data_IF_392467715447
#
_entry.id   IF_392467715447
#
_cell.length_a   1.000
_cell.length_b   1.000
_cell.length_c   1.000
_cell.angle_alpha   90.00
_cell.angle_beta   90.00
_cell.angle_gamma   90.00
#
_symmetry.space_group_name_H-M   'P 1'
#
loop_
_entity.id
_entity.type
_entity.pdbx_description
1 polymer ?
#
# COMPACT_ATOMS: atom_id res chain seq x y z
N UNK A 1 -45.87 34.86 -12.32
CA UNK A 1 -46.10 33.20 -12.17
C UNK A 1 -45.06 32.62 -12.05
N UNK A 2 -44.85 31.94 -10.87
CA UNK A 2 -43.57 31.00 -11.53
C UNK A 2 -43.97 29.76 -10.79
N UNK A 3 -43.79 29.28 -12.60
CA UNK A 3 -44.25 27.77 -12.46
C UNK A 3 -43.16 27.17 -11.89
N UNK A 4 -42.88 26.84 -11.05
CA UNK A 4 -41.85 25.98 -10.20
C UNK A 4 -41.99 24.12 -10.81
N UNK A 5 -41.57 23.78 -12.16
CA UNK A 5 -41.48 22.62 -12.63
C UNK A 5 -40.90 21.61 -11.21
N UNK A 6 -41.43 21.04 -10.88
CA UNK A 6 -41.01 19.67 -10.02
C UNK A 6 -40.58 18.64 -10.90
N UNK A 7 -39.37 17.60 -10.65
CA UNK A 7 -39.04 16.04 -10.87
C UNK A 7 -40.44 15.16 -10.77
N UNK A 8 -40.28 14.65 -11.90
CA UNK A 8 -41.15 13.73 -11.58
C UNK A 8 -40.11 12.30 -11.04
N UNK A 9 -40.88 11.31 -10.16
CA UNK A 9 -40.77 10.21 -9.42
C UNK A 9 -40.19 9.68 -10.74
N UNK A 10 -40.46 8.96 -12.06
CA UNK A 10 -40.35 8.35 -12.82
C UNK A 10 -38.68 8.65 -13.23
N UNK A 11 -38.49 9.79 -13.26
CA UNK A 11 -37.28 10.31 -13.30
C UNK A 11 -36.60 10.50 -12.39
N UNK A 12 -36.89 10.25 -10.99
CA UNK A 12 -35.42 10.05 -10.20
C UNK A 12 -35.76 8.51 -9.95
N UNK A 13 -36.38 7.40 -10.49
CA UNK A 13 -36.41 6.41 -10.65
C UNK A 13 -35.12 5.78 -11.64
N UNK A 14 -35.78 6.18 -12.97
CA UNK A 14 -34.63 5.67 -13.84
C UNK A 14 -32.95 6.28 -13.38
N UNK A 15 -32.83 7.51 -13.02
CA UNK A 15 -31.49 7.96 -12.05
C UNK A 15 -31.16 7.11 -11.07
N UNK A 16 -31.79 6.59 -10.54
CA UNK A 16 -31.25 5.33 -9.15
C UNK A 16 -30.83 4.25 -9.67
N UNK A 17 -31.59 3.65 -10.36
CA UNK A 17 -31.37 2.56 -11.42
C UNK A 17 -29.98 2.22 -12.49
N UNK A 18 -30.08 3.54 -13.34
CA UNK A 18 -28.33 3.52 -13.56
C UNK A 18 -27.33 3.67 -12.72
N UNK A 19 -27.39 4.80 -12.22
CA UNK A 19 -26.55 5.38 -10.93
C UNK A 19 -26.16 3.74 -10.11
N UNK A 20 -27.42 2.83 -9.89
CA UNK A 20 -27.05 1.40 -8.99
C UNK A 20 -26.51 0.24 -10.17
N UNK A 21 -26.28 0.65 -11.42
CA UNK A 21 -26.20 -0.55 -11.84
C UNK A 21 -23.90 0.03 -12.20
N UNK A 22 -23.88 1.52 -12.70
CA UNK A 22 -22.61 1.69 -12.47
C UNK A 22 -21.78 1.79 -10.84
N UNK A 23 -21.91 1.74 -9.48
CA UNK A 23 -21.91 1.18 -9.03
C UNK A 23 -21.52 0.04 -8.82
N UNK A 24 -22.05 -0.79 -8.48
CA UNK A 24 -22.40 -2.18 -8.30
C UNK A 24 -20.62 -2.78 -9.44
N UNK A 25 -20.97 -1.94 -10.66
CA UNK A 25 -19.56 -2.45 -11.28
C UNK A 25 -17.80 -2.01 -10.65
N UNK A 26 -18.31 -0.58 -10.74
CA UNK A 26 -17.14 0.03 -10.11
C UNK A 26 -16.81 -0.10 -9.02
N UNK A 27 -17.49 -0.33 -7.86
CA UNK A 27 -16.83 -0.76 -6.64
C UNK A 27 -16.01 -2.01 -6.67
N UNK A 28 -16.37 -3.27 -7.12
CA UNK A 28 -15.04 -4.36 -6.93
C UNK A 28 -13.67 -3.77 -7.78
N UNK A 29 -14.15 -3.07 -9.20
CA UNK A 29 -12.68 -2.66 -9.84
C UNK A 29 -11.79 -1.74 -8.75
N UNK A 30 -12.96 -0.86 -8.54
CA UNK A 30 -11.81 -0.26 -7.51
C UNK A 30 -11.37 -0.55 -6.27
N UNK A 31 -12.07 -1.47 -5.98
CA UNK A 31 -10.91 -2.36 -4.74
C UNK A 31 -10.03 -2.93 -5.38
N UNK A 32 -10.16 -3.73 -6.41
CA UNK A 32 -8.93 -4.11 -6.92
C UNK A 32 -7.89 -3.36 -7.51
N UNK A 33 -7.73 -1.96 -7.80
CA UNK A 33 -7.04 -0.79 -8.07
C UNK A 33 -6.41 -0.65 -6.53
N UNK A 34 -7.22 -0.03 -5.86
CA UNK A 34 -6.82 0.54 -4.15
C UNK A 34 -5.70 -1.06 -3.80
N UNK A 35 -6.30 -2.16 -3.95
CA UNK A 35 -4.81 -3.16 -3.60
C UNK A 35 -4.11 -3.36 -4.20
N UNK A 36 -4.16 -3.61 -5.47
CA UNK A 36 -2.62 -3.16 -6.49
C UNK A 36 -1.36 -1.90 -6.28
N UNK A 37 -2.57 -0.90 -5.99
CA UNK A 37 -1.92 0.10 -5.44
C UNK A 37 -0.79 0.53 -4.24
N UNK A 38 -1.89 -0.33 -3.31
CA UNK A 38 -1.27 -0.45 -1.73
C UNK A 38 0.05 -1.32 -2.12
N UNK A 39 0.09 -2.75 -2.74
CA UNK A 39 0.76 -3.71 -2.90
C UNK A 39 2.16 -2.99 -3.46
N UNK A 40 2.13 -1.93 -4.74
CA UNK A 40 3.34 -1.21 -5.20
C UNK A 40 3.75 -0.41 -4.38
N UNK A 41 3.12 0.42 -3.49
CA UNK A 41 3.61 1.12 -1.81
C UNK A 41 4.42 0.03 -0.85
N UNK A 42 3.47 -0.72 -0.64
CA UNK A 42 4.35 -1.72 0.18
C UNK A 42 6.13 -2.53 -0.46
N UNK A 43 5.65 -2.84 -1.49
CA UNK A 43 7.06 -3.18 -2.43
C UNK A 43 8.33 -1.88 -2.55
N UNK A 44 7.88 -0.69 -2.42
CA UNK A 44 8.79 -0.30 -2.44
C UNK A 44 9.29 0.63 -1.73
N UNK A 45 8.67 0.63 -0.20
CA UNK A 45 8.76 0.49 1.07
C UNK A 45 9.93 -0.60 1.33
N UNK A 46 9.63 -2.23 0.86
CA UNK A 46 10.68 -3.09 1.20
C UNK A 46 11.97 -2.58 0.73
N UNK A 47 11.70 -2.27 -0.69
CA UNK A 47 12.86 -1.56 -1.63
C UNK A 47 13.64 -0.74 -0.75
N UNK A 48 13.25 0.14 -0.51
CA UNK A 48 14.04 1.79 0.55
C UNK A 48 14.47 0.77 1.28
N UNK A 49 14.18 -0.16 2.07
CA UNK A 49 14.29 -1.08 3.65
C UNK A 49 15.94 -1.83 2.90
N UNK A 50 15.52 -2.79 2.00
CA UNK A 50 16.90 -3.17 1.61
C UNK A 50 17.94 -2.36 0.76
N UNK A 51 17.52 -1.04 0.34
CA UNK A 51 18.77 -0.18 -0.17
C UNK A 51 19.18 0.36 1.39
N UNK A 52 19.32 0.59 2.20
CA UNK A 52 19.14 1.14 3.47
C UNK A 52 19.90 -0.04 4.33
N UNK A 53 19.60 -1.28 4.27
CA UNK A 53 20.49 -2.12 4.83
C UNK A 53 21.40 -2.29 4.14
N UNK A 54 21.83 -2.10 2.52
CA UNK A 54 22.71 -2.77 2.19
C UNK A 54 23.81 -1.47 2.00
N UNK A 55 23.48 -0.01 2.70
CA UNK A 55 24.41 1.12 2.51
C UNK A 55 24.88 0.63 4.13
N UNK A 56 23.99 0.47 5.23
CA UNK A 56 24.40 0.19 6.69
C UNK A 56 25.94 -1.23 6.29
N UNK A 57 25.42 -1.94 5.72
CA UNK A 57 26.57 -3.42 5.27
C UNK A 57 27.62 -3.07 4.65
N UNK A 58 27.76 -2.04 3.66
CA UNK A 58 28.59 -1.26 3.23
C UNK A 58 29.41 -0.26 4.11
N UNK A 59 28.85 0.70 4.75
CA UNK A 59 29.59 1.79 6.17
C UNK A 59 30.02 1.03 7.04
N UNK A 60 29.62 -0.48 7.77
CA UNK A 60 29.78 -1.11 8.77
C UNK A 60 30.61 -2.33 8.40
N UNK A 61 30.73 -2.93 7.66
CA UNK A 61 31.37 -4.07 7.48
C UNK A 61 30.90 -5.91 8.32
N UNK A 62 29.25 -4.96 8.35
CA UNK A 62 28.36 -5.88 8.99
C UNK A 62 27.16 -6.75 7.63
N UNK A 63 27.00 -8.17 8.02
CA UNK A 63 26.01 -8.85 7.02
C UNK A 63 24.54 -8.84 7.27
N UNK A 64 24.18 -7.83 8.72
CA UNK A 64 23.12 -8.57 9.21
C UNK A 64 22.50 -7.10 10.30
N UNK A 65 21.46 -6.81 10.47
CA UNK A 65 20.96 -5.43 10.95
C UNK A 65 19.40 -5.54 11.29
N UNK A 66 19.33 -4.55 12.52
CA UNK A 66 17.64 -4.74 12.82
C UNK A 66 17.53 -3.40 12.25
N UNK A 67 15.80 -3.75 11.70
CA UNK A 67 14.61 -2.59 11.26
C UNK A 67 15.05 -1.29 12.20
N UNK A 68 15.55 -1.09 13.39
CA UNK A 68 15.27 -0.04 14.08
C UNK A 68 16.81 0.57 14.12
N UNK A 69 18.17 0.24 13.26
CA UNK A 69 19.11 1.01 13.06
C UNK A 69 18.97 1.78 11.17
N UNK A 70 17.88 0.84 10.66
CA UNK A 70 17.61 1.58 9.40
C UNK A 70 16.56 2.59 9.49
N UNK A 71 15.90 2.96 10.30
CA UNK A 71 14.38 3.61 10.31
C UNK A 71 14.50 4.24 11.58
N UNK A 72 14.03 5.59 11.23
CA UNK A 72 14.28 6.52 12.06
C UNK A 72 14.63 8.31 11.77
N UNK A 73 14.60 9.15 12.58
CA UNK A 73 14.40 10.47 11.55
C UNK A 73 16.04 10.97 11.29
N UNK A 74 17.13 10.26 12.56
CA UNK A 74 18.31 10.38 12.08
C UNK A 74 19.18 8.95 10.95
N UNK A 75 18.16 8.19 10.65
CA UNK A 75 18.38 7.06 10.11
C UNK A 75 18.54 7.04 8.42
N UNK A 76 19.21 6.13 7.85
CA UNK A 76 18.88 5.89 6.09
C UNK A 76 17.29 6.36 5.88
N UNK A 77 16.69 5.56 6.23
CA UNK A 77 15.27 5.84 6.13
C UNK A 77 14.50 6.57 7.42
N UNK A 78 13.61 7.62 7.18
CA UNK A 78 12.90 8.64 7.99
C UNK A 78 12.27 8.09 8.62
N UNK A 79 10.99 7.52 7.78
CA UNK A 79 9.45 6.92 8.48
C UNK A 79 9.39 5.96 7.07
N UNK A 80 8.84 4.66 7.44
CA UNK A 80 7.80 3.93 6.76
C UNK A 80 6.39 4.40 6.99
N UNK A 81 5.88 4.65 5.79
CA UNK A 81 4.48 5.04 5.72
C UNK A 81 3.86 3.42 5.62
N UNK A 82 2.88 3.40 6.33
CA UNK A 82 2.15 2.34 6.57
C UNK A 82 0.55 2.40 5.48
N UNK A 83 0.35 1.72 4.59
CA UNK A 83 -0.31 1.61 3.90
C UNK A 83 -1.88 0.49 3.84
N UNK A 84 -1.22 -1.05 4.38
CA UNK A 84 -1.96 -1.92 4.63
C UNK A 84 -1.89 -2.24 5.49
N UNK A 85 -1.66 -2.11 6.53
CA UNK A 85 -1.22 -2.57 7.99
C UNK A 85 -0.18 -4.16 8.04
N UNK A 86 0.59 -3.40 6.85
CA UNK A 86 1.80 -4.52 6.56
C UNK A 86 2.80 -4.91 7.82
N UNK A 87 3.47 -5.83 7.99
CA UNK A 87 4.78 -6.39 8.78
C UNK A 87 5.75 -6.29 8.05
N UNK A 88 6.61 -5.65 8.02
CA UNK A 88 8.09 -5.60 7.68
C UNK A 88 8.88 -6.54 8.86
N UNK A 89 9.86 -6.97 7.99
CA UNK A 89 10.97 -7.85 8.63
C UNK A 89 11.37 -6.82 9.97
N UNK A 90 11.67 -7.44 11.17
CA UNK A 90 12.38 -6.63 12.24
C UNK A 90 13.84 -6.79 11.80
N UNK A 91 14.76 -7.44 11.11
CA UNK A 91 15.97 -7.24 10.70
C UNK A 91 15.97 -7.77 8.98
N UNK A 92 17.03 -7.08 8.82
CA UNK A 92 18.14 -7.55 7.35
C UNK A 92 19.32 -8.42 7.49
N UNK A 93 19.35 -9.28 6.34
CA UNK A 93 20.43 -10.23 6.00
C UNK A 93 21.00 -10.18 4.47
N UNK A 94 22.49 -9.63 4.46
CA UNK A 94 23.05 -9.51 2.87
C UNK A 94 22.62 -10.66 1.90
N UNK A 95 22.11 -10.53 1.37
CA UNK A 95 21.69 -11.25 0.23
C UNK A 95 20.19 -12.64 0.45
N UNK A 96 19.95 -12.16 1.29
CA UNK A 96 18.38 -12.64 2.06
C UNK A 96 17.52 -12.53 1.60
N UNK A 97 16.34 -12.65 0.54
CA UNK A 97 14.98 -12.25 0.55
C UNK A 97 14.14 -11.54 1.42
N UNK A 98 13.89 -10.56 1.08
CA UNK A 98 13.05 -9.73 2.01
C UNK A 98 11.22 -10.12 2.07
N UNK A 99 10.85 -10.65 3.17
CA UNK A 99 9.64 -11.25 3.25
C UNK A 99 8.29 -9.62 3.95
N UNK A 100 7.60 -9.05 3.45
CA UNK A 100 6.98 -8.32 3.93
C UNK A 100 5.05 -9.30 3.67
N UNK A 101 4.79 -8.75 5.07
CA UNK A 101 3.05 -9.22 5.09
C UNK A 101 2.93 -8.52 5.07
N UNK A 102 1.66 -8.36 3.74
CA UNK A 102 0.74 -7.15 3.61
C UNK A 102 -0.39 -7.25 3.69
N UNK A 103 -1.43 -6.91 3.99
CA UNK A 103 -2.57 -6.94 4.18
C UNK A 103 -2.75 -7.50 5.08
N UNK A 104 -3.12 -7.10 6.76
CA UNK A 104 -3.50 -8.17 8.10
C UNK A 104 -3.01 -9.75 7.93
N UNK A 105 -1.53 -10.01 7.33
CA UNK A 105 -1.29 -11.08 7.28
C UNK A 105 -1.48 -12.13 6.12
N UNK A 106 -2.25 -11.87 5.07
CA UNK A 106 -2.98 -12.47 4.20
C UNK A 106 -2.18 -12.99 2.72
N UNK A 107 -1.18 -11.83 2.29
CA UNK A 107 -0.70 -11.67 1.47
C UNK A 107 1.21 -11.51 1.89
N UNK A 108 2.07 -12.15 1.20
CA UNK A 108 3.35 -12.25 1.43
C UNK A 108 3.93 -11.68 0.27
N UNK A 109 4.44 -10.56 0.02
CA UNK A 109 5.42 -9.67 -0.99
C UNK A 109 7.18 -9.62 -0.56
N UNK A 110 7.54 -10.82 -1.75
CA UNK A 110 8.85 -10.84 -2.08
C UNK A 110 9.61 -10.24 -2.30
N UNK A 111 11.11 -9.47 -1.68
CA UNK A 111 12.04 -8.83 -2.61
C UNK A 111 13.11 -9.51 -2.52
N UNK A 112 13.71 -9.75 -3.46
CA UNK A 112 14.65 -10.56 -3.35
C UNK A 112 16.18 -9.23 -3.99
N UNK A 113 16.84 -8.98 -2.92
CA UNK A 113 18.01 -8.28 -3.22
C UNK A 113 18.97 -8.11 -4.32
#
# INVERSE_FOLDING_TARGET
MNTSKGFTLVEIMIVVVIIGLLAAMAIPAFQKVRTSSQDKAVLNNARQLAAAADQYFLENGVSSVSQNNLVGATNYVKSLNLVASETYPGGFTQGETVTVLAIAGQRTLTYAP
#
